data_IF_743576044738
#
_entry.id   IF_743576044738
#
_cell.length_a   1.000
_cell.length_b   1.000
_cell.length_c   1.000
_cell.angle_alpha   90.00
_cell.angle_beta   90.00
_cell.angle_gamma   90.00
#
_symmetry.space_group_name_H-M   'P 1'
#
loop_
_entity.id
_entity.type
_entity.pdbx_description
1 polymer ?
#
# COMPACT_ATOMS: atom_id res chain seq x y z
N UNK A 1 3.07 0.76 13.28
CA UNK A 1 3.80 1.80 11.59
C UNK A 1 2.83 2.12 10.69
N UNK A 2 2.50 3.38 10.24
CA UNK A 2 1.40 3.61 9.21
C UNK A 2 1.19 3.40 7.52
N UNK A 3 0.67 2.83 6.69
CA UNK A 3 1.03 2.26 5.50
C UNK A 3 1.72 3.37 5.05
N UNK A 4 1.32 4.67 4.81
CA UNK A 4 2.23 5.96 4.35
C UNK A 4 3.37 6.30 4.75
N UNK A 5 4.35 5.60 6.12
CA UNK A 5 5.16 5.30 6.59
C UNK A 5 6.16 4.76 6.15
N UNK A 6 5.55 3.17 5.92
CA UNK A 6 6.01 2.37 5.12
C UNK A 6 6.32 2.17 3.53
N UNK A 7 5.46 2.75 3.02
CA UNK A 7 5.23 3.70 1.29
C UNK A 7 6.37 4.78 1.53
N UNK A 8 6.52 5.50 2.22
CA UNK A 8 7.85 6.42 2.09
C UNK A 8 9.15 5.82 2.09
N UNK A 9 9.23 5.05 3.22
CA UNK A 9 10.75 4.66 3.63
C UNK A 9 10.88 3.61 2.19
N UNK A 10 10.12 3.00 2.14
CA UNK A 10 10.35 1.99 0.06
C UNK A 10 10.60 2.95 -0.69
N UNK A 11 9.86 3.98 -0.89
CA UNK A 11 10.23 4.60 -2.22
C UNK A 11 11.46 5.81 -2.09
N UNK A 12 12.05 6.04 -1.09
CA UNK A 12 13.17 6.59 -0.81
C UNK A 12 14.59 5.62 -0.89
N UNK A 13 14.42 4.37 -0.42
CA UNK A 13 15.10 3.31 -0.61
C UNK A 13 15.07 2.70 -2.33
N UNK A 14 14.00 3.05 -3.02
CA UNK A 14 14.40 2.71 -4.49
C UNK A 14 13.40 1.22 -4.34
N UNK A 15 13.07 0.29 -3.44
CA UNK A 15 12.54 -0.57 -3.75
C UNK A 15 10.89 -1.29 -4.00
N UNK A 16 11.36 -2.22 -5.14
CA UNK A 16 9.84 -2.44 -5.53
C UNK A 16 8.83 -2.49 -4.83
N UNK A 17 7.89 -1.44 -5.68
CA UNK A 17 6.69 -1.33 -4.40
C UNK A 17 5.00 -1.04 -5.54
N UNK A 18 4.01 -1.16 -5.04
CA UNK A 18 2.97 -0.99 -5.80
C UNK A 18 1.66 -1.10 -4.38
N UNK A 19 1.33 0.52 -4.75
CA UNK A 19 0.27 1.16 -3.97
C UNK A 19 -1.14 0.91 -4.53
N UNK A 20 -2.02 0.24 -4.58
CA UNK A 20 -3.50 0.10 -4.47
C UNK A 20 -4.38 0.67 -4.18
N UNK A 21 -5.23 1.21 -4.70
CA UNK A 21 -6.08 2.78 -4.38
C UNK A 21 -7.64 1.66 -4.96
N UNK A 22 -8.64 1.56 -4.46
CA UNK A 22 -9.80 1.64 -4.71
C UNK A 22 -10.58 2.53 -5.18
N UNK A 23 -10.92 2.82 -6.49
CA UNK A 23 -11.49 3.82 -6.94
C UNK A 23 -12.76 4.09 -7.67
N UNK A 24 -13.56 2.59 -7.00
CA UNK A 24 -14.94 2.57 -7.49
C UNK A 24 -15.48 1.19 -6.12
N UNK A 25 -16.10 1.24 -5.56
CA UNK A 25 -16.89 0.05 -5.03
C UNK A 25 -16.92 0.53 -3.67
N UNK A 26 -17.60 -0.25 -2.74
CA UNK A 26 -17.87 -0.04 -1.15
C UNK A 26 -17.08 0.36 -0.37
N UNK A 27 -15.52 0.28 -0.92
CA UNK A 27 -14.70 1.24 0.00
C UNK A 27 -13.38 2.25 -0.73
N UNK A 28 -14.49 2.86 -1.02
CA UNK A 28 -13.67 4.04 -2.26
C UNK A 28 -12.75 4.64 -1.40
N UNK A 29 -11.50 4.76 -1.94
CA UNK A 29 -10.19 5.75 -1.50
C UNK A 29 -9.79 4.60 -0.37
N UNK A 30 -10.00 2.83 -0.14
CA UNK A 30 -9.18 1.99 0.56
C UNK A 30 -7.97 1.92 -0.02
N UNK A 31 -6.93 1.55 0.54
CA UNK A 31 -5.06 1.78 0.39
C UNK A 31 -4.90 0.11 0.65
N UNK A 32 -4.40 -0.48 -0.10
CA UNK A 32 -3.37 -1.63 0.07
C UNK A 32 -2.05 -1.43 -0.21
N UNK A 33 -1.16 -1.77 0.30
CA UNK A 33 0.18 -1.63 0.20
C UNK A 33 1.12 -3.50 -0.51
N UNK A 34 1.37 -3.29 -1.75
CA UNK A 34 2.32 -4.46 -1.86
C UNK A 34 3.78 -4.49 -1.70
N UNK A 35 3.97 -5.42 -0.86
CA UNK A 35 5.36 -5.82 -1.23
C UNK A 35 5.99 -6.72 -1.53
N UNK A 36 7.22 -7.20 -2.08
CA UNK A 36 7.66 -8.53 -2.06
C UNK A 36 7.92 -8.81 -0.56
N UNK A 37 7.39 -10.19 -0.56
CA UNK A 37 8.01 -11.46 0.31
C UNK A 37 7.91 -11.16 1.92
N UNK A 38 6.34 -10.30 1.53
CA UNK A 38 5.84 -9.65 3.04
C UNK A 38 4.49 -9.65 3.17
N UNK A 39 3.61 -9.67 4.09
CA UNK A 39 1.84 -9.55 3.75
C UNK A 39 1.93 -7.58 3.12
N UNK A 40 0.74 -7.77 2.59
CA UNK A 40 0.26 -6.78 2.54
C UNK A 40 -0.23 -6.11 3.58
N UNK A 41 -0.10 -4.37 3.31
CA UNK A 41 -0.52 -3.84 4.09
C UNK A 41 -1.48 -3.03 4.12
N UNK A 42 -2.40 -2.92 5.24
CA UNK A 42 -3.81 -2.54 4.71
C UNK A 42 -5.12 -3.44 3.80
N UNK A 43 -6.40 -2.89 3.51
CA UNK A 43 -7.04 -3.75 2.78
C UNK A 43 -7.71 -3.17 1.71
N UNK A 44 -8.66 -3.14 0.93
CA UNK A 44 -9.23 -2.59 -0.47
C UNK A 44 -10.65 -2.97 0.41
N UNK A 45 -11.34 -3.05 1.68
CA UNK A 45 -12.56 -3.37 1.71
C UNK A 45 -12.90 -5.35 2.22
#
# INVERSE_FOLDING_TARGET
MRLYDTFRERLRAELPTALVTMIDGPAIGAKLLVVPGSESLGSLG
#
